data_IF_342816694849
#
_entry.id   IF_342816694849
#
_cell.length_a   1.000
_cell.length_b   1.000
_cell.length_c   1.000
_cell.angle_alpha   90.00
_cell.angle_beta   90.00
_cell.angle_gamma   90.00
#
_symmetry.space_group_name_H-M   'P 1'
#
loop_
_entity.id
_entity.type
_entity.pdbx_description
1 polymer ?
#
# COMPACT_ATOMS: atom_id res chain seq x y z
N UNK A 1 -26.37 26.78 1.56
CA UNK A 1 -25.74 25.66 0.63
C UNK A 1 -24.09 24.94 0.46
N UNK A 2 -23.84 24.19 1.17
CA UNK A 2 -22.33 23.43 1.27
C UNK A 2 -21.63 23.85 -0.31
N UNK A 3 -20.58 24.53 -0.14
CA UNK A 3 -20.01 24.54 -1.22
C UNK A 3 -19.50 23.03 -1.97
N UNK A 4 -18.74 22.44 -1.24
CA UNK A 4 -18.71 21.48 -1.47
C UNK A 4 -19.97 19.96 -2.44
N UNK A 5 -20.96 20.64 -1.82
CA UNK A 5 -22.12 20.07 -2.40
C UNK A 5 -22.19 20.66 -3.72
N UNK A 6 -21.66 22.08 -3.83
CA UNK A 6 -21.79 22.61 -5.37
C UNK A 6 -21.01 21.51 -6.44
N UNK A 7 -19.98 21.56 -5.78
CA UNK A 7 -18.61 20.95 -6.59
C UNK A 7 -18.59 20.05 -7.49
N UNK A 8 -19.65 18.90 -6.64
CA UNK A 8 -19.48 17.97 -6.65
C UNK A 8 -20.75 17.51 -7.71
N UNK A 9 -21.84 18.16 -7.94
CA UNK A 9 -22.44 18.44 -8.69
C UNK A 9 -22.36 18.84 -9.76
N UNK A 10 -21.23 19.76 -9.81
CA UNK A 10 -20.84 20.60 -11.11
C UNK A 10 -19.84 19.64 -11.77
N UNK A 11 -19.28 18.67 -11.12
CA UNK A 11 -18.15 17.64 -11.36
C UNK A 11 -19.08 16.67 -11.41
N UNK A 12 -20.46 16.39 -11.83
CA UNK A 12 -20.76 14.50 -11.70
C UNK A 12 -20.38 13.43 -11.05
N UNK A 13 -20.49 13.90 -9.78
CA UNK A 13 -19.97 13.04 -8.97
C UNK A 13 -21.15 12.64 -7.94
N UNK A 14 -22.03 12.00 -7.63
CA UNK A 14 -23.16 11.83 -7.30
C UNK A 14 -22.78 11.18 -5.58
N UNK A 15 -24.29 11.27 -4.67
CA UNK A 15 -23.94 10.23 -3.55
C UNK A 15 -23.75 9.06 -3.90
N UNK A 16 -23.26 8.23 -2.85
CA UNK A 16 -23.19 6.81 -3.56
C UNK A 16 -23.42 6.21 -1.60
N UNK A 17 -23.69 4.71 -1.87
CA UNK A 17 -23.47 3.55 -0.75
C UNK A 17 -22.40 3.03 -0.86
N UNK A 18 -22.05 2.36 0.13
CA UNK A 18 -20.45 1.93 0.76
C UNK A 18 -20.49 0.55 -0.14
N UNK A 19 -21.74 0.02 -0.73
CA UNK A 19 -22.12 -0.98 -1.23
C UNK A 19 -21.53 -0.81 -3.01
N UNK A 20 -22.22 0.01 -3.34
CA UNK A 20 -21.55 0.63 -4.51
C UNK A 20 -20.19 0.79 -4.68
N UNK A 21 -19.57 1.68 -3.67
CA UNK A 21 -17.82 1.44 -3.40
C UNK A 21 -17.43 0.59 -3.63
N UNK A 22 -17.54 -0.37 -2.69
CA UNK A 22 -17.15 -1.87 -2.99
C UNK A 22 -16.90 -2.47 -4.23
N UNK A 23 -18.36 -2.65 -4.99
CA UNK A 23 -18.68 -3.14 -5.97
C UNK A 23 -17.12 -2.31 -7.36
N UNK A 24 -17.46 -0.98 -7.20
CA UNK A 24 -16.39 -0.24 -7.63
C UNK A 24 -15.36 -0.27 -7.57
N UNK A 25 -14.58 -0.85 -6.76
CA UNK A 25 -13.74 -1.04 -6.30
C UNK A 25 -13.12 -2.64 -6.63
N UNK A 26 -13.35 -3.74 -6.36
CA UNK A 26 -13.51 -5.07 -7.22
C UNK A 26 -13.76 -4.38 -8.34
N UNK A 27 -14.02 -3.50 -9.20
CA UNK A 27 -14.05 -3.83 -10.49
C UNK A 27 -12.88 -3.09 -10.85
N UNK A 28 -12.32 -1.96 -10.52
CA UNK A 28 -11.40 -1.17 -11.06
C UNK A 28 -9.81 -1.29 -10.06
N UNK A 29 -10.09 -1.05 -9.08
CA UNK A 29 -8.67 -1.55 -7.89
C UNK A 29 -8.41 -0.26 -7.29
N UNK A 30 -8.04 -0.21 -6.27
CA UNK A 30 -6.99 1.01 -5.81
C UNK A 30 -6.26 0.73 -4.62
N UNK A 31 -5.43 1.69 -3.93
CA UNK A 31 -4.78 1.48 -2.77
C UNK A 31 -5.30 0.41 -1.57
N UNK A 32 -4.24 0.23 -0.66
CA UNK A 32 -5.13 -0.31 0.75
C UNK A 32 -5.44 0.25 1.11
N UNK A 33 -5.14 1.76 0.99
CA UNK A 33 -6.12 2.85 2.26
C UNK A 33 -7.27 3.04 1.52
N UNK A 34 -7.82 2.72 0.65
CA UNK A 34 -9.14 2.87 -0.64
C UNK A 34 -9.45 1.18 -0.23
N UNK A 35 -9.27 0.29 0.56
CA UNK A 35 -9.23 -1.10 0.45
C UNK A 35 -11.27 -0.90 1.23
N UNK A 36 -12.01 -1.92 0.43
CA UNK A 36 -13.45 -1.47 1.06
C UNK A 36 -13.18 -2.25 2.72
N UNK A 37 -12.82 -3.46 2.55
CA UNK A 37 -12.51 -3.95 3.82
C UNK A 37 -11.90 -3.22 4.99
N UNK A 38 -11.09 -2.05 4.65
CA UNK A 38 -10.52 -1.25 5.51
C UNK A 38 -11.03 -0.28 6.07
N UNK A 39 -12.02 -0.10 5.30
CA UNK A 39 -12.97 1.30 4.95
C UNK A 39 -13.91 0.39 6.30
N UNK A 40 -14.73 -0.38 6.14
CA UNK A 40 -15.52 -1.45 6.66
C UNK A 40 -14.85 -1.47 8.13
N UNK A 41 -13.23 -1.77 8.46
CA UNK A 41 -13.47 -1.85 9.83
C UNK A 41 -12.77 -0.69 10.73
N UNK A 42 -12.48 0.11 9.97
CA UNK A 42 -12.59 1.65 10.31
C UNK A 42 -14.13 2.31 10.72
N UNK A 43 -15.07 1.70 10.22
CA UNK A 43 -16.56 2.10 9.76
C UNK A 43 -16.97 1.43 11.40
N UNK A 44 -16.54 0.29 11.38
CA UNK A 44 -17.23 -1.06 12.49
C UNK A 44 -16.61 -0.99 13.65
N UNK A 45 -15.32 -0.37 13.83
CA UNK A 45 -14.49 -0.87 15.19
C UNK A 45 -13.86 0.78 15.58
N UNK A 46 -14.16 1.54 14.80
CA UNK A 46 -13.41 2.37 15.55
C UNK A 46 -14.13 3.76 15.59
N UNK A 47 -15.64 3.52 14.74
CA UNK A 47 -16.48 4.47 14.88
C UNK A 47 -16.15 5.26 14.02
N UNK A 48 -15.26 5.89 12.54
CA UNK A 48 -15.09 6.45 11.97
C UNK A 48 -16.23 6.59 10.45
N UNK A 49 -16.33 8.26 10.11
CA UNK A 49 -17.56 8.67 9.61
C UNK A 49 -16.97 8.47 8.20
N UNK A 50 -17.54 7.84 7.36
CA UNK A 50 -16.82 7.66 5.60
C UNK A 50 -18.29 8.42 4.82
N UNK A 51 -18.38 9.30 4.16
CA UNK A 51 -19.15 9.93 2.65
C UNK A 51 -18.68 8.91 1.50
N UNK A 52 -19.41 8.68 0.59
CA UNK A 52 -19.11 7.92 -0.58
C UNK A 52 -19.67 8.26 -1.55
N UNK A 53 -19.16 8.91 -2.57
CA UNK A 53 -19.70 9.29 -3.99
C UNK A 53 -19.18 8.49 -5.25
N UNK A 54 -19.76 8.62 -6.39
CA UNK A 54 -19.84 7.63 -7.25
C UNK A 54 -19.80 8.85 -8.51
N UNK A 55 -19.13 8.11 -9.87
CA UNK A 55 -19.51 8.95 -11.29
C UNK A 55 -20.01 8.06 -12.31
N UNK A 56 -21.05 8.75 -12.83
CA UNK A 56 -21.56 7.57 -13.55
C UNK A 56 -21.39 8.55 -14.80
N UNK A 57 -21.29 7.27 -15.83
CA UNK A 57 -21.42 8.10 -17.35
C UNK A 57 -22.15 6.74 -18.50
N UNK A 58 -22.87 7.67 -18.97
CA UNK A 58 -23.49 6.47 -19.80
C UNK A 58 -24.39 5.06 -19.22
N UNK A 59 -24.95 5.75 -18.19
CA UNK A 59 -25.99 5.16 -17.60
C UNK A 59 -24.91 3.84 -16.30
N UNK A 60 -23.67 3.64 -16.53
CA UNK A 60 -22.56 2.74 -15.78
C UNK A 60 -21.53 3.48 -14.36
N UNK A 61 -21.40 2.83 -13.50
CA UNK A 61 -20.36 3.57 -12.49
C UNK A 61 -18.95 3.20 -13.03
N UNK A 62 -18.20 4.12 -13.39
CA UNK A 62 -17.05 4.69 -13.74
C UNK A 62 -16.35 4.90 -12.86
N UNK A 63 -16.19 5.37 -11.55
CA UNK A 63 -15.84 5.33 -10.35
C UNK A 63 -16.03 5.83 -9.22
N UNK A 64 -15.49 5.71 -8.30
CA UNK A 64 -15.88 6.26 -6.66
C UNK A 64 -14.45 6.61 -5.85
N UNK A 65 -14.92 7.37 -5.09
CA UNK A 65 -14.21 7.46 -4.09
C UNK A 65 -15.04 7.70 -2.82
N UNK A 66 -14.45 7.70 -1.37
CA UNK A 66 -14.75 8.06 -0.21
C UNK A 66 -13.90 9.52 0.46
N UNK A 67 -14.93 10.10 1.42
CA UNK A 67 -14.17 11.15 2.36
C UNK A 67 -14.23 10.82 3.46
N UNK A 68 -13.14 10.32 4.33
CA UNK A 68 -12.90 10.29 5.45
C UNK A 68 -13.32 11.52 6.72
N UNK A 69 -14.11 11.28 7.71
CA UNK A 69 -14.20 12.32 8.49
C UNK A 69 -14.83 13.92 8.11
N UNK A 70 -15.12 13.98 6.99
CA UNK A 70 -15.44 14.92 5.66
C UNK A 70 -14.11 15.95 5.65
N UNK A 71 -13.26 15.21 5.52
CA UNK A 71 -12.19 15.81 5.21
C UNK A 71 -10.83 15.84 4.41
N UNK A 72 -10.64 14.16 4.16
CA UNK A 72 -9.73 13.74 2.82
C UNK A 72 -10.13 12.28 2.19
N UNK A 73 -9.40 12.06 0.86
CA UNK A 73 -10.16 11.06 0.12
C UNK A 73 -8.68 10.03 0.83
N UNK A 74 -9.11 8.71 1.13
CA UNK A 74 -8.58 7.80 1.59
C UNK A 74 -8.36 7.99 2.98
N UNK A 75 -7.92 6.64 3.45
CA UNK A 75 -7.61 6.68 5.48
C UNK A 75 -6.04 6.55 5.27
N UNK A 76 -6.05 8.13 5.55
CA UNK A 76 -4.73 8.65 5.54
C UNK A 76 -4.17 8.90 7.57
N UNK A 77 -3.36 7.44 7.80
CA UNK A 77 -2.90 7.34 9.40
C UNK A 77 -1.88 7.66 9.56
N UNK A 78 -1.02 8.15 10.18
CA UNK A 78 0.47 7.91 9.98
C UNK A 78 0.66 7.36 11.45
N UNK A 79 1.76 6.55 11.67
CA UNK A 79 2.08 5.88 12.87
C UNK A 79 1.10 4.89 13.93
N UNK A 80 0.05 4.88 13.51
CA UNK A 80 -1.41 4.83 14.27
C UNK A 80 -1.40 3.26 14.11
N UNK A 81 -1.82 3.24 12.45
CA UNK A 81 -2.25 1.73 12.01
C UNK A 81 -0.73 1.46 10.73
N UNK A 82 -0.76 0.76 10.32
CA UNK A 82 0.07 -0.05 9.56
C UNK A 82 -0.35 0.37 8.43
N UNK A 83 -0.93 1.28 7.86
CA UNK A 83 -1.50 1.79 6.62
C UNK A 83 -0.63 2.70 5.88
N UNK A 84 0.14 2.63 4.41
CA UNK A 84 1.18 3.78 3.97
C UNK A 84 -0.24 4.88 3.81
N UNK A 85 0.16 6.13 4.27
CA UNK A 85 -0.56 7.32 3.34
C UNK A 85 0.24 8.04 2.30
N UNK A 86 1.16 7.46 1.77
CA UNK A 86 1.74 7.99 0.73
C UNK A 86 1.39 8.21 -0.53
N UNK A 87 0.58 7.78 -1.04
CA UNK A 87 -0.32 7.92 -2.08
C UNK A 87 -1.70 7.62 -2.01
N UNK A 88 -2.51 7.53 -2.81
CA UNK A 88 -4.46 7.41 -2.98
C UNK A 88 -4.38 6.70 -4.69
N UNK A 89 -4.57 5.85 -4.66
CA UNK A 89 -4.80 4.78 -6.22
C UNK A 89 -6.48 5.19 -5.89
N UNK A 90 -7.71 5.83 -6.46
CA UNK A 90 -9.18 5.99 -6.59
C UNK A 90 -9.52 4.82 -7.62
N UNK A 91 -10.40 3.81 -7.35
CA UNK A 91 -10.72 2.97 -8.15
C UNK A 91 -11.72 3.91 -9.33
N UNK A 92 -11.39 4.13 -10.47
CA UNK A 92 -11.30 4.61 -11.76
C UNK A 92 -11.46 3.68 -13.21
N UNK A 93 -12.20 3.71 -13.85
CA UNK A 93 -11.99 2.99 -15.23
C UNK A 93 -11.47 3.44 -15.95
N UNK A 94 -10.48 2.52 -16.48
CA UNK A 94 -8.90 3.34 -17.40
C UNK A 94 -9.30 4.40 -17.99
N UNK A 95 -10.19 4.09 -18.61
CA UNK A 95 -10.60 5.50 -19.72
C UNK A 95 -11.34 6.16 -19.57
N UNK A 96 -11.36 6.36 -18.18
CA UNK A 96 -12.43 7.55 -17.27
C UNK A 96 -11.46 9.19 -17.33
N UNK A 97 -12.14 9.67 -18.10
CA UNK A 97 -11.26 11.67 -17.84
C UNK A 97 -12.23 12.16 -17.14
N UNK A 98 -11.92 12.40 -15.69
CA UNK A 98 -13.20 13.45 -14.83
C UNK A 98 -12.41 14.73 -13.87
N UNK A 99 -12.99 15.26 -13.29
CA UNK A 99 -12.87 16.32 -12.93
C UNK A 99 -12.48 15.53 -10.68
N UNK A 100 -11.84 16.05 -10.24
CA UNK A 100 -11.75 15.66 -8.53
C UNK A 100 -12.50 16.50 -7.87
N UNK A 101 -13.23 16.59 -7.40
CA UNK A 101 -13.67 17.87 -6.65
C UNK A 101 -13.75 17.88 -5.58
N UNK A 102 -12.51 16.55 -4.55
CA UNK A 102 -11.93 16.93 -3.46
C UNK A 102 -10.56 17.02 -3.32
N UNK A 103 -9.65 17.78 -2.24
CA UNK A 103 -8.64 18.47 -2.72
C UNK A 103 -7.36 17.64 -1.86
N UNK A 104 -6.26 16.83 -2.49
CA UNK A 104 -5.75 15.90 -2.19
C UNK A 104 -4.32 16.41 -2.40
N UNK A 105 -3.39 15.78 -2.28
CA UNK A 105 -1.80 15.86 -2.99
C UNK A 105 -0.62 14.73 -2.63
N UNK A 106 -1.77 13.40 -2.83
CA UNK A 106 -1.37 12.00 -2.68
C UNK A 106 -1.87 11.51 -3.99
N UNK A 107 -2.61 12.18 -5.13
CA UNK A 107 -2.78 11.41 -5.98
C UNK A 107 -1.70 10.49 -6.80
N UNK A 108 -2.09 9.16 -6.58
CA UNK A 108 -1.13 7.96 -7.63
C UNK A 108 -0.66 8.86 -8.73
N UNK A 109 0.22 8.63 -9.17
CA UNK A 109 0.92 8.76 -10.92
C UNK A 109 -0.36 8.10 -11.86
N UNK A 110 -0.99 6.77 -11.42
CA UNK A 110 -1.43 6.14 -12.75
C UNK A 110 -3.04 7.08 -12.85
N UNK A 111 -3.19 8.06 -11.99
CA UNK A 111 -4.45 9.13 -12.03
C UNK A 111 -4.22 10.21 -12.69
N UNK A 112 -3.01 10.20 -13.97
CA UNK A 112 -2.12 11.09 -14.21
C UNK A 112 -2.78 12.21 -15.74
N UNK A 113 -3.70 10.94 -16.64
CA UNK A 113 -4.47 10.83 -17.65
C UNK A 113 -5.83 11.07 -17.39
N UNK A 114 -6.29 10.64 -15.65
CA UNK A 114 -7.80 10.44 -15.41
C UNK A 114 -8.21 11.54 -14.79
N UNK A 115 -7.49 12.43 -14.18
CA UNK A 115 -7.78 13.39 -13.36
C UNK A 115 -7.63 14.63 -13.88
N UNK A 116 -8.55 15.57 -14.66
CA UNK A 116 -8.32 16.78 -15.47
C UNK A 116 -7.56 17.77 -14.44
N UNK A 117 -8.26 18.21 -13.17
CA UNK A 117 -7.94 19.58 -12.44
C UNK A 117 -6.61 18.87 -11.93
N UNK A 118 -5.57 18.24 -11.85
CA UNK A 118 -4.55 17.59 -10.73
C UNK A 118 -3.37 18.04 -11.80
N UNK A 119 -2.60 17.89 -11.13
CA UNK A 119 -0.68 18.56 -11.54
C UNK A 119 -0.25 17.63 -10.62
N UNK A 120 1.16 17.04 -11.37
CA UNK A 120 2.64 15.90 -10.89
C UNK A 120 3.40 17.19 -10.82
N UNK A 121 3.43 18.07 -11.30
CA UNK A 121 4.89 19.53 -11.14
C UNK A 121 4.69 20.07 -10.07
N UNK A 122 3.79 20.46 -9.47
CA UNK A 122 4.15 21.64 -8.04
C UNK A 122 3.92 20.32 -7.05
N UNK A 123 3.99 19.54 -6.76
CA UNK A 123 4.41 18.85 -5.45
C UNK A 123 5.54 17.74 -5.08
N UNK A 124 7.07 18.93 -6.02
CA UNK A 124 8.34 18.20 -5.89
C UNK A 124 8.41 18.14 -5.08
N UNK A 125 8.36 18.01 -3.90
CA UNK A 125 8.86 17.44 -2.66
C UNK A 125 8.53 15.80 -2.42
N UNK A 126 7.28 15.41 -2.80
CA UNK A 126 6.77 14.07 -2.33
C UNK A 126 7.01 13.45 -3.84
N UNK A 127 7.32 12.30 -3.71
CA UNK A 127 7.68 11.13 -4.27
C UNK A 127 7.33 10.03 -3.61
N UNK A 128 6.62 8.79 -4.33
CA UNK A 128 6.28 7.70 -4.19
C UNK A 128 7.18 6.61 -4.56
N UNK A 129 7.95 5.27 -3.98
CA UNK A 129 8.22 4.47 -4.65
C UNK A 129 7.65 3.06 -5.20
N UNK A 130 7.64 3.34 -6.38
CA UNK A 130 6.49 1.88 -7.15
C UNK A 130 8.03 0.93 -7.61
N UNK A 131 7.44 -0.24 -7.28
CA UNK A 131 8.53 -1.13 -7.77
C UNK A 131 8.81 -1.17 -9.32
N UNK A 132 10.00 -1.52 -10.08
CA UNK A 132 10.25 -1.55 -11.32
C UNK A 132 9.55 -2.49 -11.59
N UNK A 133 8.96 -2.58 -12.97
CA UNK A 133 8.58 -4.08 -13.58
C UNK A 133 9.34 -4.77 -14.18
N UNK A 134 10.92 -4.64 -14.75
CA UNK A 134 11.93 -5.64 -14.78
C UNK A 134 12.93 -4.94 -13.92
N UNK A 135 14.02 -5.66 -13.97
CA UNK A 135 15.52 -5.89 -13.09
C UNK A 135 16.54 -5.94 -14.34
N UNK A 136 17.61 -5.77 -13.88
CA UNK A 136 18.83 -6.28 -15.15
C UNK A 136 18.81 -7.75 -14.64
N UNK A 137 19.47 -8.37 -15.46
CA UNK A 137 19.86 -9.59 -15.26
C UNK A 137 20.81 -9.92 -14.18
N UNK A 138 22.06 -9.19 -14.27
CA UNK A 138 22.75 -8.91 -13.16
C UNK A 138 22.36 -9.08 -11.71
N UNK A 139 21.38 -7.78 -11.77
CA UNK A 139 20.74 -7.63 -10.19
C UNK A 139 19.90 -8.80 -9.67
N UNK A 140 19.34 -9.47 -10.73
CA UNK A 140 18.47 -10.45 -10.77
C UNK A 140 18.94 -11.66 -10.03
N UNK A 141 20.76 -12.09 -10.46
CA UNK A 141 21.38 -13.28 -10.45
C UNK A 141 22.01 -12.62 -9.26
N UNK A 142 22.20 -11.75 -8.60
CA UNK A 142 23.28 -10.96 -7.38
C UNK A 142 21.95 -11.49 -5.84
N UNK A 143 20.63 -11.01 -6.21
CA UNK A 143 19.21 -11.31 -5.70
C UNK A 143 19.72 -13.11 -5.07
N UNK A 144 18.91 -13.77 -6.19
CA UNK A 144 19.66 -15.35 -6.15
C UNK A 144 20.52 -16.17 -5.11
N UNK A 145 22.11 -15.14 -5.76
CA UNK A 145 22.82 -15.66 -5.06
C UNK A 145 23.09 -15.37 -3.76
N UNK A 146 22.77 -14.11 -3.30
CA UNK A 146 22.49 -13.88 -1.73
C UNK A 146 20.76 -14.76 -1.20
N UNK A 147 20.23 -14.83 -2.04
CA UNK A 147 19.01 -15.57 -1.47
C UNK A 147 19.52 -17.26 -1.03
N UNK A 148 20.46 -18.00 -2.11
CA UNK A 148 21.39 -18.91 -2.29
C UNK A 148 22.53 -19.64 -0.57
N UNK A 149 23.12 -18.03 -0.43
CA UNK A 149 24.20 -18.21 0.46
C UNK A 149 23.09 -17.77 1.77
N UNK A 150 22.15 -17.27 1.78
CA UNK A 150 21.84 -17.23 2.91
C UNK A 150 21.12 -18.67 3.61
N UNK A 151 20.29 -19.49 2.43
CA UNK A 151 19.80 -20.67 3.20
C UNK A 151 21.11 -21.66 3.19
N UNK A 152 22.02 -21.74 2.58
CA UNK A 152 23.29 -22.87 2.81
C UNK A 152 23.81 -22.04 4.67
N UNK A 153 23.88 -21.15 5.06
CA UNK A 153 23.98 -20.70 5.89
C UNK A 153 22.83 -20.82 7.56
N UNK A 154 21.98 -21.71 7.11
CA UNK A 154 20.94 -21.64 8.15
C UNK A 154 19.91 -21.10 8.07
N UNK A 155 19.37 -20.47 7.22
CA UNK A 155 18.50 -18.93 6.71
C UNK A 155 16.90 -20.07 6.78
N UNK A 156 16.00 -19.74 6.72
CA UNK A 156 14.93 -20.32 6.13
C UNK A 156 13.90 -19.09 6.03
N UNK A 157 12.82 -19.79 4.92
CA UNK A 157 11.68 -19.06 4.66
C UNK A 157 10.26 -19.55 5.63
N UNK A 158 9.44 -18.19 5.89
CA UNK A 158 8.24 -18.98 6.97
C UNK A 158 7.08 -18.64 5.92
N UNK A 159 6.12 -18.77 5.90
CA UNK A 159 4.96 -18.64 5.09
C UNK A 159 3.67 -17.39 6.07
N UNK A 160 3.50 -16.39 6.23
CA UNK A 160 2.78 -15.84 7.07
C UNK A 160 1.23 -17.00 7.25
N UNK A 161 1.21 -17.69 7.01
CA UNK A 161 0.27 -18.81 7.43
C UNK A 161 0.84 -19.67 8.95
N UNK A 162 1.87 -19.86 9.02
CA UNK A 162 2.45 -20.82 10.00
C UNK A 162 2.51 -19.62 11.24
N UNK A 163 1.61 -18.22 11.55
CA UNK A 163 1.93 -17.84 12.38
C UNK A 163 0.50 -16.64 13.14
N UNK A 164 -0.08 -16.78 14.15
CA UNK A 164 -0.92 -15.88 14.68
C UNK A 164 -0.77 -14.78 14.12
N UNK A 165 -1.77 -13.69 14.50
CA UNK A 165 -1.46 -12.41 14.48
C UNK A 165 -1.08 -11.61 15.33
N UNK A 166 -1.05 -12.54 17.11
CA UNK A 166 0.19 -11.80 17.87
C UNK A 166 1.78 -12.50 17.57
N UNK A 167 1.71 -13.44 17.25
CA UNK A 167 2.91 -13.89 16.76
C UNK A 167 3.66 -12.75 16.21
N UNK A 168 2.94 -12.26 14.32
CA UNK A 168 3.65 -11.45 13.98
C UNK A 168 3.66 -10.00 14.36
N UNK A 169 2.85 -9.85 15.26
CA UNK A 169 2.79 -8.71 16.20
C UNK A 169 3.99 -8.67 17.00
N UNK A 170 4.24 -9.59 17.60
CA UNK A 170 5.57 -10.08 18.35
C UNK A 170 7.08 -10.00 17.64
N UNK A 171 6.81 -10.68 16.43
CA UNK A 171 7.86 -10.74 15.84
C UNK A 171 8.23 -9.16 15.14
N UNK A 172 7.34 -8.34 14.48
CA UNK A 172 7.39 -7.49 13.95
C UNK A 172 7.97 -6.19 15.19
N UNK A 173 7.70 -5.98 16.31
CA UNK A 173 7.83 -5.08 17.17
C UNK A 173 9.62 -5.23 17.54
N UNK A 174 9.83 -6.56 18.00
CA UNK A 174 11.00 -6.94 18.08
C UNK A 174 12.25 -7.03 16.91
N UNK A 175 11.41 -7.39 15.46
CA UNK A 175 12.37 -6.89 14.67
C UNK A 175 13.16 -4.99 13.97
N UNK A 176 11.50 -4.78 14.48
CA UNK A 176 11.33 -2.77 14.32
C UNK A 176 12.83 -2.48 15.51
N UNK A 177 12.37 -2.30 16.56
CA UNK A 177 13.14 -2.25 17.75
C UNK A 177 14.36 -2.37 17.75
N UNK A 178 15.31 -3.77 16.99
CA UNK A 178 16.37 -4.03 16.92
C UNK A 178 16.83 -3.54 16.23
N UNK A 179 16.07 -2.94 14.79
CA UNK A 179 16.62 -1.97 13.27
C UNK A 179 16.42 -0.60 13.51
N UNK A 180 15.67 0.16 14.99
CA UNK A 180 15.87 1.34 14.81
C UNK A 180 15.82 1.96 16.16
N UNK A 181 15.94 0.98 17.23
CA UNK A 181 16.25 1.41 18.77
C UNK A 181 14.51 2.04 19.44
N UNK A 182 14.84 3.08 19.78
CA UNK A 182 13.86 3.78 20.33
C UNK A 182 13.74 5.24 19.59
N UNK A 183 14.89 5.28 18.29
CA UNK A 183 14.77 6.35 17.15
C UNK A 183 13.32 6.78 16.83
N UNK A 184 12.76 5.90 16.61
CA UNK A 184 11.59 5.70 15.51
C UNK A 184 10.48 5.54 16.47
N UNK A 185 9.18 5.49 16.28
CA UNK A 185 8.28 5.00 17.41
C UNK A 185 7.68 4.28 16.30
N UNK A 186 7.58 2.51 16.93
CA UNK A 186 6.87 1.47 16.65
C UNK A 186 5.55 2.04 16.98
N UNK A 187 4.64 1.12 16.11
CA UNK A 187 3.46 1.08 15.88
C UNK A 187 2.33 0.35 17.31
N UNK A 188 1.64 0.62 18.02
CA UNK A 188 0.91 0.27 19.25
C UNK A 188 0.62 -0.77 18.87
N UNK A 189 0.98 -1.77 19.97
CA UNK A 189 0.44 -3.54 19.66
C UNK A 189 -0.73 -3.53 19.89
N UNK A 190 -1.77 -2.86 20.58
CA UNK A 190 -2.98 -3.04 20.50
C UNK A 190 -4.07 -2.92 19.12
N UNK A 191 -2.88 -1.67 18.52
CA UNK A 191 -3.85 -1.34 17.40
C UNK A 191 -3.37 -2.76 16.22
N UNK A 192 -1.61 -3.15 16.31
CA UNK A 192 -1.55 -4.10 15.37
C UNK A 192 -2.45 -5.49 15.53
N UNK A 193 -2.40 -5.89 16.65
CA UNK A 193 -2.94 -7.29 17.04
C UNK A 193 -4.58 -6.87 16.86
N UNK A 194 -5.10 -5.73 16.61
CA UNK A 194 -6.66 -5.21 16.30
C UNK A 194 -6.88 -5.70 14.81
N UNK A 195 -5.87 -4.78 14.25
CA UNK A 195 -5.40 -4.71 12.42
C UNK A 195 -5.17 -6.18 11.99
N UNK A 196 -4.31 -6.86 12.69
CA UNK A 196 -3.98 -8.16 12.10
C UNK A 196 -5.04 -9.15 12.30
N UNK A 197 -5.89 -9.46 13.27
CA UNK A 197 -6.49 -9.89 13.54
C UNK A 197 -8.27 -9.73 12.53
N UNK A 198 -8.30 -8.86 12.22
CA UNK A 198 -9.48 -8.75 11.28
C UNK A 198 -9.09 -7.93 9.90
N UNK A 199 -7.76 -8.22 9.66
CA UNK A 199 -7.74 -7.95 8.55
C UNK A 199 -6.41 -8.50 7.76
N UNK A 200 -6.18 -9.57 8.49
CA UNK A 200 -5.34 -11.04 8.22
C UNK A 200 -5.06 -11.16 6.61
N UNK A 201 -6.11 -11.50 5.96
CA UNK A 201 -6.84 -12.04 4.48
C UNK A 201 -5.50 -10.78 3.77
N UNK A 202 -5.21 -9.29 4.21
CA UNK A 202 -4.74 -8.34 3.00
C UNK A 202 -3.60 -8.59 3.46
N UNK A 203 -2.75 -9.27 4.48
CA UNK A 203 -1.57 -9.34 4.75
C UNK A 203 -0.97 -10.15 3.41
N UNK A 204 0.53 -9.67 3.13
CA UNK A 204 1.23 -10.68 2.37
C UNK A 204 2.68 -11.12 2.70
N UNK A 205 2.92 -12.04 1.87
CA UNK A 205 4.99 -11.91 1.46
C UNK A 205 5.35 -13.24 2.53
N UNK A 206 6.17 -13.01 3.39
CA UNK A 206 6.44 -14.02 4.47
C UNK A 206 7.73 -13.63 5.70
N UNK A 207 8.06 -14.39 6.54
CA UNK A 207 8.98 -14.05 7.41
C UNK A 207 10.51 -14.96 7.03
N UNK A 208 11.23 -14.44 7.55
CA UNK A 208 12.72 -14.78 7.48
C UNK A 208 13.38 -15.04 8.58
N UNK A 209 13.92 -16.19 8.62
CA UNK A 209 14.50 -16.99 9.64
C UNK A 209 15.83 -17.13 9.99
N UNK A 210 16.95 -17.02 10.59
CA UNK A 210 17.86 -17.48 10.47
C UNK A 210 18.18 -18.29 12.18
N UNK A 211 19.06 -19.18 11.97
CA UNK A 211 19.43 -19.92 13.12
C UNK A 211 17.87 -20.00 14.29
N UNK A 212 17.03 -20.16 13.81
CA UNK A 212 15.67 -20.50 14.51
C UNK A 212 15.07 -19.50 15.04
N UNK A 213 15.62 -18.21 14.70
CA UNK A 213 15.28 -16.86 15.08
C UNK A 213 14.70 -15.89 14.23
N UNK A 214 13.64 -15.55 14.43
CA UNK A 214 13.07 -14.40 12.95
C UNK A 214 14.26 -13.06 12.69
N UNK A 215 14.76 -12.63 11.09
CA UNK A 215 15.56 -12.12 11.05
C UNK A 215 15.00 -11.01 10.48
N UNK A 216 13.68 -11.40 9.40
CA UNK A 216 13.27 -10.05 9.03
C UNK A 216 12.15 -10.19 8.24
N UNK A 217 11.45 -9.12 8.99
CA UNK A 217 9.79 -9.29 8.35
C UNK A 217 9.42 -7.82 7.92
N UNK A 218 8.51 -7.33 6.91
CA UNK A 218 8.04 -6.52 5.99
C UNK A 218 6.59 -7.06 6.23
N UNK A 219 5.52 -5.48 6.78
CA UNK A 219 4.41 -5.55 6.90
C UNK A 219 3.96 -5.31 5.08
N UNK A 220 3.36 -6.88 4.60
CA UNK A 220 3.14 -6.27 3.36
C UNK A 220 1.19 -6.01 3.29
N UNK A 221 0.83 -5.02 2.66
CA UNK A 221 -0.55 -5.44 2.01
C UNK A 221 -1.14 -5.36 0.95
N UNK A 222 -2.37 -6.25 0.55
CA UNK A 222 -2.44 -6.52 -0.63
C UNK A 222 -4.00 -5.79 -1.01
N UNK A 223 -4.49 -5.01 -1.82
CA UNK A 223 -5.51 -4.87 -1.99
C UNK A 223 -5.86 -5.30 -4.10
N UNK A 224 -6.70 -6.31 -3.84
CA UNK A 224 -6.81 -7.13 -4.70
C UNK A 224 -8.25 -6.47 -6.13
N UNK A 225 -8.36 -6.43 -6.94
CA UNK A 225 -9.07 -6.26 -7.85
C UNK A 225 -9.23 -6.94 -9.13
N UNK A 226 -10.14 -6.86 -10.13
CA UNK A 226 -10.32 -7.30 -11.31
C UNK A 226 -9.10 -6.92 -12.10
N UNK A 227 -9.03 -5.66 -12.00
CA UNK A 227 -7.81 -5.17 -12.62
C UNK A 227 -6.46 -5.42 -12.42
N UNK A 228 -6.05 -5.47 -11.63
CA UNK A 228 -4.80 -5.25 -10.49
C UNK A 228 -4.87 -5.75 -9.29
N UNK A 229 -3.79 -5.65 -8.64
CA UNK A 229 -3.31 -6.02 -7.36
C UNK A 229 -2.19 -5.02 -7.16
N UNK A 230 -2.61 -4.25 -5.63
CA UNK A 230 -1.95 -3.55 -5.32
C UNK A 230 -1.01 -3.86 -4.20
N UNK A 231 0.05 -3.97 -4.02
CA UNK A 231 0.71 -4.05 -2.85
C UNK A 231 1.36 -3.05 -2.09
N UNK A 232 1.25 -2.87 -1.09
CA UNK A 232 1.83 -1.62 -0.12
C UNK A 232 3.28 -2.07 0.97
N UNK A 233 3.97 -1.01 1.22
CA UNK A 233 4.94 -1.59 2.45
C UNK A 233 4.95 -0.37 3.30
N UNK A 234 3.97 -0.74 4.06
CA UNK A 234 4.22 0.68 5.13
C UNK A 234 5.22 0.30 6.25
N UNK A 235 5.73 -0.60 6.62
CA UNK A 235 7.33 -0.58 7.47
C UNK A 235 7.74 -2.16 7.63
N UNK A 236 9.00 -2.24 7.84
CA UNK A 236 9.51 -3.42 8.22
C UNK A 236 10.09 -3.26 9.18
N UNK A 237 11.28 -4.33 9.67
CA UNK A 237 12.05 -5.14 10.60
C UNK A 237 13.20 -5.94 10.06
N UNK A 238 14.32 -5.64 10.31
CA UNK A 238 15.39 -6.61 10.74
C UNK A 238 16.11 -6.45 11.76
N UNK A 239 16.45 -8.10 12.18
CA UNK A 239 17.49 -8.03 13.19
C UNK A 239 19.28 -7.78 12.75
N UNK A 240 19.29 -6.61 13.60
CA UNK A 240 21.12 -6.26 13.14
C UNK A 240 22.11 -7.43 13.05
N UNK A 241 22.28 -8.42 13.99
CA UNK A 241 23.00 -9.13 13.96
C UNK A 241 23.34 -10.26 12.68
N UNK A 242 22.06 -10.13 11.83
CA UNK A 242 22.24 -10.40 10.47
C UNK A 242 21.81 -10.07 9.68
N UNK A 243 22.70 -8.97 9.67
CA UNK A 243 22.93 -8.00 8.46
C UNK A 243 24.02 -7.80 7.77
N UNK A 244 24.71 -8.48 7.76
CA UNK A 244 25.69 -9.28 7.19
C UNK A 244 25.23 -10.00 6.00
N UNK A 245 24.15 -11.12 6.31
CA UNK A 245 23.49 -11.62 5.23
C UNK A 245 22.32 -11.34 4.53
N UNK A 246 21.90 -9.94 4.70
CA UNK A 246 21.54 -8.54 3.89
C UNK A 246 19.94 -9.30 3.75
N UNK A 247 19.82 -9.73 4.81
CA UNK A 247 17.94 -10.51 5.20
C UNK A 247 17.10 -9.43 4.49
N UNK A 248 17.31 -8.41 4.70
CA UNK A 248 16.09 -7.41 4.34
C UNK A 248 16.12 -7.31 2.50
N UNK A 249 17.43 -7.28 2.15
CA UNK A 249 17.31 -7.21 0.53
C UNK A 249 16.70 -8.78 0.01
N UNK A 250 16.78 -9.63 0.73
CA UNK A 250 16.79 -11.19 0.02
C UNK A 250 15.04 -10.89 0.40
N UNK A 251 14.60 -10.57 1.89
CA UNK A 251 12.87 -10.29 2.12
C UNK A 251 12.50 -9.83 0.50
N UNK A 252 12.85 -8.84 0.58
CA UNK A 252 12.37 -7.44 -0.65
C UNK A 252 12.12 -8.36 -1.91
N UNK A 253 13.14 -9.25 -2.47
CA UNK A 253 13.02 -9.59 -3.23
C UNK A 253 12.12 -10.91 -3.93
N UNK A 254 12.05 -11.54 -2.57
CA UNK A 254 11.16 -12.95 -2.71
C UNK A 254 9.79 -12.01 -2.54
N UNK A 255 9.35 -10.85 -1.37
CA UNK A 255 7.79 -10.71 -1.78
C UNK A 255 7.67 -9.89 -3.12
N UNK A 256 8.59 -9.25 -3.84
CA UNK A 256 8.73 -8.95 -4.98
C UNK A 256 7.95 -9.86 -6.31
N UNK A 257 8.95 -10.93 -6.01
CA UNK A 257 9.08 -11.95 -7.41
C UNK A 257 7.93 -12.81 -6.96
N UNK A 258 7.00 -13.12 -6.04
CA UNK A 258 6.39 -13.80 -5.68
C UNK A 258 4.99 -12.89 -5.94
N UNK A 259 4.84 -11.53 -5.19
CA UNK A 259 4.02 -10.60 -6.20
C UNK A 259 3.79 -10.88 -7.36
N UNK A 260 4.71 -10.59 -8.29
CA UNK A 260 4.75 -10.19 -9.87
C UNK A 260 4.34 -11.78 -10.10
N UNK A 261 4.83 -13.28 -9.57
CA UNK A 261 3.78 -14.33 -10.14
C UNK A 261 2.65 -14.38 -9.99
N UNK A 262 2.37 -13.77 -8.65
CA UNK A 262 0.71 -14.13 -8.39
C UNK A 262 -0.02 -12.73 -9.14
N UNK A 263 0.63 -11.90 -9.88
CA UNK A 263 -0.42 -11.36 -10.81
C UNK A 263 -0.26 -11.96 -12.22
N UNK A 264 1.01 -12.17 -12.09
CA UNK A 264 0.94 -13.12 -14.09
C UNK A 264 0.05 -14.33 -13.76
N UNK A 265 -0.07 -15.04 -12.64
CA UNK A 265 -1.02 -16.31 -13.06
C UNK A 265 -2.08 -15.81 -12.96
N UNK A 266 -2.58 -14.70 -12.38
CA UNK A 266 -4.08 -14.17 -12.22
C UNK A 266 -4.37 -13.05 -13.47
N UNK A 267 -3.60 -13.38 -14.37
CA UNK A 267 -3.49 -12.03 -15.66
C UNK A 267 -4.01 -10.61 -15.15
N UNK A 268 -3.56 -10.33 -14.32
CA UNK A 268 -3.61 -8.84 -13.27
C UNK A 268 -2.36 -8.07 -13.41
N UNK A 269 -2.69 -6.56 -13.35
CA UNK A 269 -1.56 -5.43 -13.70
C UNK A 269 -0.80 -6.08 -11.75
N UNK A 270 0.93 -5.82 -12.06
CA UNK A 270 1.24 -5.60 -10.72
C UNK A 270 1.24 -4.33 -10.42
N UNK A 271 1.05 -4.32 -8.96
CA UNK A 271 1.52 -1.91 -8.38
C UNK A 271 2.31 -2.83 -6.97
N UNK A 272 3.40 -2.27 -6.74
CA UNK A 272 4.17 -2.82 -5.86
C UNK A 272 4.51 -1.27 -4.77
N UNK A 273 4.15 -0.58 -3.77
CA UNK A 273 4.33 0.86 -3.84
C UNK A 273 5.30 0.56 -2.49
N UNK A 274 6.36 0.90 -2.43
CA UNK A 274 7.50 0.72 -0.96
C UNK A 274 7.51 2.27 -0.21
N UNK A 275 6.46 2.83 -0.94
CA UNK A 275 6.49 4.23 -0.18
C UNK A 275 7.30 5.27 0.01
N UNK A 276 7.19 6.15 0.31
CA UNK A 276 7.66 8.01 0.09
C UNK A 276 8.98 7.22 -0.07
N UNK A 277 9.80 8.88 -0.90
CA UNK A 277 11.20 8.51 -1.30
C UNK A 277 11.58 9.79 -0.20
N UNK A 278 12.75 9.44 1.16
CA UNK A 278 13.47 10.57 1.69
C UNK A 278 15.27 10.31 1.22
N UNK A 279 15.72 11.20 1.86
CA UNK A 279 16.99 11.30 1.33
C UNK A 279 17.91 10.00 2.04
N UNK A 280 17.30 9.75 3.40
CA UNK A 280 17.84 8.52 4.31
C UNK A 280 17.22 7.23 3.60
N UNK A 281 16.63 7.06 2.62
CA UNK A 281 15.81 5.55 2.33
C UNK A 281 16.15 5.95 0.86
N UNK A 282 17.44 5.97 0.24
CA UNK A 282 17.91 5.97 -0.97
C UNK A 282 18.07 4.84 -1.80
N UNK A 283 18.43 3.94 -0.82
CA UNK A 283 18.15 2.43 -1.01
C UNK A 283 17.25 1.73 -1.72
N UNK A 284 15.89 2.21 -1.97
CA UNK A 284 15.11 2.24 -2.60
C UNK A 284 14.82 2.31 -4.19
N UNK A 285 16.04 3.19 -4.52
CA UNK A 285 16.24 3.27 -6.02
C UNK A 285 16.83 2.26 -6.46
N UNK A 286 17.32 1.52 -5.42
CA UNK A 286 17.69 -0.15 -6.38
C UNK A 286 16.81 -0.73 -6.71
N UNK A 287 15.05 -1.16 -6.12
CA UNK A 287 13.64 -1.53 -6.12
C UNK A 287 12.96 -0.90 -6.80
N UNK A 288 12.87 0.60 -7.22
CA UNK A 288 11.82 1.32 -7.49
C UNK A 288 12.16 2.38 -8.34
N UNK A 289 10.89 2.95 -9.34
CA UNK A 289 11.64 4.44 -9.44
C UNK A 289 10.46 5.33 -8.76
N UNK A 290 11.29 6.71 -8.22
CA UNK A 290 10.41 7.66 -8.02
C UNK A 290 9.15 8.54 -8.58
N UNK A 291 8.05 8.62 -8.06
CA UNK A 291 7.06 9.15 -9.03
C UNK A 291 6.44 10.40 -7.83
N UNK A 292 6.34 11.32 -8.52
CA UNK A 292 5.56 12.49 -7.94
C UNK A 292 4.41 11.87 -7.42
N UNK A 293 3.51 12.30 -6.41
CA UNK A 293 2.26 12.47 -6.29
C UNK A 293 1.61 13.52 -6.44
N UNK A 294 0.46 13.18 -7.44
CA UNK A 294 -0.81 14.52 -7.65
C UNK A 294 -1.55 15.50 -6.56
N UNK A 295 -1.30 16.76 -7.47
CA UNK A 295 -2.46 17.68 -6.53
C UNK A 295 -3.44 18.19 -7.13
N UNK A 296 -4.76 17.49 -6.56
CA UNK A 296 -5.83 18.37 -7.08
C UNK A 296 -6.40 19.67 -6.63
N UNK A 297 -6.86 20.35 -7.74
CA UNK A 297 -7.47 21.75 -7.12
C UNK A 297 -8.91 21.59 -7.39
N UNK A 298 -9.73 22.68 -6.40
CA UNK A 298 -10.82 22.37 -6.26
C UNK A 298 -11.13 24.12 -5.72
#
# INVERSE_FOLDING_TARGET
MNIQYIKRTLTHWETSSFSTYRDTFEQYGGSVNMHPDVVEYFMKYHNWKFSFFHYKKYGEIKGAYFVCNNQKIGILMRRTFPLSSDEVLIPLAPELRCFLPERTNKLSVYHRSQIINATWRLARKKQNCLVKDTFSSKFGKNRRNEYQKFLRNGGSVKSLDEFSGDELVLIYQSLFRSRFGDTLPCYPSGNLTDFFSHLRHLMYGSVLYFENSPCAFDIVLKAESRLNVYFDVPNGGVKKECMSLSPGSILMWLNVNNAKHYCQAKNKQFIFSIGALRPEWEYKLRWAEPFFTGKSFC
#
